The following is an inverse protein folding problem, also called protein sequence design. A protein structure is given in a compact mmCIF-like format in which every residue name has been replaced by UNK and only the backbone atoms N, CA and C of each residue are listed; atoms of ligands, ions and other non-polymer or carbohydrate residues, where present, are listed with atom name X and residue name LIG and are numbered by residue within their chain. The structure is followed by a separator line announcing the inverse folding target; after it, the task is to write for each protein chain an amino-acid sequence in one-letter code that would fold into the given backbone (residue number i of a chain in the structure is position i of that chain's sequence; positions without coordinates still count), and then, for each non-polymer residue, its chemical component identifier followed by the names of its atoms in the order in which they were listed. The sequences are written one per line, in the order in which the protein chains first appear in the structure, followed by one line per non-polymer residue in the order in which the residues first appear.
data_IF_877564084395
#
_entry.id   IF_877564084395
#
_cell.length_a   1.000
_cell.length_b   1.000
_cell.length_c   1.000
_cell.angle_alpha   90.00
_cell.angle_beta   90.00
_cell.angle_gamma   90.00
#
_symmetry.space_group_name_H-M   'P 1'
#
loop_
_entity.id
_entity.type
_entity.pdbx_description
1 polymer ?
#
# COMPACT_ATOMS: atom_id res chain seq x y z
N UNK A 1 51.74 -22.65 -0.81
CA UNK A 1 52.22 -23.27 -1.65
C UNK A 1 51.69 -24.84 -2.01
N UNK A 2 50.96 -25.66 -2.91
CA UNK A 2 50.86 -26.67 -3.17
C UNK A 2 51.83 -27.11 -4.30
N UNK A 3 53.12 -27.66 -3.79
CA UNK A 3 54.20 -27.61 -4.99
C UNK A 3 54.32 -29.31 -5.44
N UNK A 4 54.11 -30.38 -4.68
CA UNK A 4 53.85 -31.45 -5.39
C UNK A 4 53.49 -31.97 -6.59
N UNK A 5 53.20 -33.13 -6.84
CA UNK A 5 52.57 -33.60 -8.22
C UNK A 5 51.03 -33.15 -8.18
N UNK A 6 50.92 -32.53 -9.25
CA UNK A 6 49.17 -32.52 -9.16
C UNK A 6 47.88 -33.81 -9.48
N UNK A 7 47.41 -34.53 -8.60
CA UNK A 7 46.71 -35.26 -8.55
C UNK A 7 45.42 -35.39 -9.42
N UNK A 8 44.85 -36.07 -9.86
CA UNK A 8 43.51 -36.28 -10.51
C UNK A 8 42.41 -35.82 -8.76
N UNK A 9 42.56 -36.54 -7.84
CA UNK A 9 41.64 -35.92 -6.85
C UNK A 9 42.70 -35.74 -5.53
N UNK A 10 42.78 -34.86 -4.84
CA UNK A 10 42.88 -33.86 -3.82
C UNK A 10 42.45 -33.91 -2.64
N UNK A 11 42.78 -33.61 -1.44
CA UNK A 11 42.77 -33.54 0.11
C UNK A 11 43.72 -32.92 0.43
N UNK A 12 43.13 -31.43 0.73
CA UNK A 12 44.42 -30.75 2.07
C UNK A 12 43.92 -30.80 3.29
N UNK A 13 44.67 -31.27 4.06
CA UNK A 13 44.72 -31.53 5.49
C UNK A 13 45.33 -30.20 6.33
N UNK A 14 44.95 -29.18 6.68
CA UNK A 14 45.44 -28.42 7.39
C UNK A 14 45.23 -28.03 8.73
N UNK A 15 46.32 -28.20 9.31
CA UNK A 15 46.14 -27.90 11.45
C UNK A 15 46.87 -26.81 11.36
N UNK A 16 46.29 -26.47 12.62
CA UNK A 16 47.15 -24.94 13.35
C UNK A 16 46.41 -24.78 14.63
N UNK A 17 47.02 -23.57 15.43
CA UNK A 17 46.59 -23.83 16.63
C UNK A 17 45.85 -22.24 16.70
N UNK A 18 45.16 -22.25 17.60
CA UNK A 18 44.00 -21.05 17.62
C UNK A 18 44.36 -20.16 18.31
N UNK A 19 44.61 -18.89 19.30
CA UNK A 19 44.38 -18.19 20.56
C UNK A 19 43.19 -17.54 20.56
N UNK A 20 41.79 -17.57 19.27
CA UNK A 20 41.20 -16.86 19.39
C UNK A 20 39.89 -17.88 20.35
N UNK A 21 38.79 -17.04 20.63
CA UNK A 21 37.88 -17.22 21.33
C UNK A 21 36.92 -16.73 20.60
N UNK A 22 35.47 -18.00 20.43
CA UNK A 22 34.16 -17.62 19.96
C UNK A 22 34.17 -17.08 18.27
N UNK A 23 34.90 -18.19 17.79
CA UNK A 23 35.53 -18.08 16.63
C UNK A 23 34.25 -17.92 16.02
N UNK A 24 33.74 -17.05 14.74
CA UNK A 24 32.05 -16.62 14.20
C UNK A 24 32.32 -17.52 12.85
N UNK A 25 33.38 -17.21 12.06
CA UNK A 25 33.73 -17.39 10.66
C UNK A 25 35.36 -17.62 10.41
N UNK A 26 34.97 -18.44 9.35
CA UNK A 26 36.77 -18.74 8.43
C UNK A 26 36.67 -17.84 7.35
N UNK A 27 37.43 -17.10 6.88
CA UNK A 27 38.20 -16.72 5.53
C UNK A 27 39.16 -17.74 4.80
N UNK A 28 38.41 -18.35 3.50
CA UNK A 28 39.83 -18.64 2.83
C UNK A 28 40.04 -17.59 1.20
N UNK A 29 41.10 -17.49 1.40
CA UNK A 29 41.94 -16.93 0.27
C UNK A 29 42.50 -17.80 -0.71
N UNK A 30 41.94 -18.36 -1.81
CA UNK A 30 42.93 -18.44 -2.74
C UNK A 30 43.58 -17.44 -3.49
N UNK A 31 44.86 -17.53 -3.47
CA UNK A 31 45.64 -16.49 -3.91
C UNK A 31 46.02 -16.93 -5.38
N UNK A 32 46.64 -15.79 -6.31
CA UNK A 32 47.74 -16.27 -7.45
C UNK A 32 49.16 -16.15 -7.10
N UNK A 33 49.77 -17.24 -8.04
CA UNK A 33 51.35 -17.46 -8.08
C UNK A 33 52.16 -17.61 -9.03
N UNK A 34 53.33 -16.96 -9.74
CA UNK A 34 53.77 -17.15 -10.94
C UNK A 34 54.48 -18.42 -10.82
N UNK A 35 54.18 -19.43 -10.19
CA UNK A 35 54.53 -21.08 -10.86
C UNK A 35 53.62 -21.65 -11.24
N UNK A 36 52.19 -21.20 -11.06
CA UNK A 36 51.05 -21.63 -11.25
C UNK A 36 50.56 -21.54 -12.47
N UNK A 37 49.67 -22.60 -13.45
CA UNK A 37 49.05 -22.33 -14.45
C UNK A 37 48.64 -21.14 -14.46
N UNK A 38 49.09 -20.64 -15.50
CA UNK A 38 48.23 -19.36 -16.34
C UNK A 38 48.48 -18.43 -14.65
N UNK A 39 49.70 -18.18 -13.64
CA UNK A 39 49.15 -17.12 -13.12
C UNK A 39 48.14 -17.13 -12.04
N UNK A 40 46.92 -17.90 -12.36
CA UNK A 40 46.16 -18.03 -11.34
C UNK A 40 46.10 -18.83 -10.23
N UNK A 41 44.71 -18.41 -9.61
CA UNK A 41 44.71 -19.55 -8.25
C UNK A 41 44.55 -21.09 -8.09
N UNK A 42 44.37 -21.75 -9.09
CA UNK A 42 43.94 -23.22 -9.87
C UNK A 42 45.50 -23.90 -9.88
N UNK A 43 45.14 -25.16 -9.81
CA UNK A 43 46.41 -26.05 -10.20
C UNK A 43 45.87 -26.90 -12.17
N UNK A 44 45.10 -26.24 -12.04
CA UNK A 44 44.58 -27.14 -13.41
C UNK A 44 45.53 -26.26 -14.90
N UNK A 45 45.24 -26.85 -15.81
CA UNK A 45 46.15 -26.22 -16.80
C UNK A 45 45.43 -24.94 -17.06
N UNK A 46 44.12 -24.48 -17.01
CA UNK A 46 43.73 -23.60 -17.45
C UNK A 46 43.35 -22.36 -15.82
N UNK A 47 44.29 -22.95 -14.86
CA UNK A 47 44.39 -21.85 -14.01
C UNK A 47 42.81 -21.93 -13.00
N UNK A 48 42.03 -23.34 -13.01
CA UNK A 48 40.46 -23.26 -12.70
C UNK A 48 41.00 -24.18 -11.11
N UNK A 49 39.96 -24.05 -10.29
CA UNK A 49 40.10 -24.94 -9.08
C UNK A 49 38.44 -24.95 -9.22
N UNK A 50 37.96 -26.45 -8.56
CA UNK A 50 37.00 -26.99 -7.52
C UNK A 50 36.87 -27.42 -6.42
N UNK A 51 36.55 -26.72 -5.43
CA UNK A 51 36.72 -26.81 -3.86
C UNK A 51 35.14 -27.87 -3.95
N UNK A 52 35.41 -29.32 -3.78
CA UNK A 52 33.95 -30.19 -3.85
C UNK A 52 33.57 -29.87 -1.98
N UNK A 53 34.25 -29.88 -1.16
CA UNK A 53 34.01 -29.71 0.31
C UNK A 53 35.05 -28.59 0.93
N UNK A 54 34.68 -28.05 2.21
CA UNK A 54 35.09 -27.47 3.01
C UNK A 54 34.94 -28.27 4.26
N UNK A 55 35.44 -28.86 5.19
CA UNK A 55 35.26 -29.06 6.41
C UNK A 55 36.19 -28.34 7.96
N UNK A 56 35.53 -28.42 8.67
CA UNK A 56 36.36 -27.76 9.89
C UNK A 56 35.97 -28.52 10.89
N UNK A 57 37.13 -29.29 11.90
CA UNK A 57 37.13 -29.46 13.09
C UNK A 57 37.79 -28.70 13.71
N UNK A 58 37.32 -29.07 15.16
CA UNK A 58 38.76 -28.41 16.73
C UNK A 58 38.20 -29.36 17.46
N UNK A 59 39.61 -29.31 18.29
CA UNK A 59 40.20 -29.89 19.34
C UNK A 59 40.50 -28.62 20.31
N UNK A 60 39.55 -29.02 21.04
CA UNK A 60 39.72 -27.84 22.36
C UNK A 60 41.03 -28.16 23.07
N UNK A 61 41.47 -26.84 23.52
CA UNK A 61 42.94 -27.17 24.67
C UNK A 61 42.04 -27.96 25.98
N UNK A 62 42.99 -29.14 26.49
CA UNK A 62 42.71 -29.79 27.41
C UNK A 62 43.68 -30.00 28.95
N UNK A 63 43.20 -29.86 29.78
CA UNK A 63 44.33 -29.94 31.25
C UNK A 63 44.69 -31.32 30.95
N UNK A 64 46.24 -31.33 30.76
CA UNK A 64 47.39 -32.54 30.83
C UNK A 64 46.94 -33.50 30.68
N UNK A 65 45.83 -34.11 30.82
CA UNK A 65 45.48 -35.95 31.26
C UNK A 65 44.34 -36.39 30.44
N UNK A 66 42.96 -34.84 30.16
CA UNK A 66 42.08 -35.91 28.63
C UNK A 66 42.79 -35.56 27.58
N UNK A 67 42.56 -36.06 26.90
CA UNK A 67 42.44 -36.22 25.58
C UNK A 67 40.97 -35.35 24.94
N UNK A 68 40.86 -34.46 24.27
CA UNK A 68 39.68 -33.61 23.89
C UNK A 68 39.34 -34.47 22.30
N UNK A 69 38.04 -34.92 22.23
CA UNK A 69 37.70 -35.39 21.15
C UNK A 69 37.74 -34.18 19.85
N UNK A 70 37.96 -34.61 18.46
CA UNK A 70 37.56 -33.88 17.29
C UNK A 70 36.40 -33.11 17.45
N UNK A 71 35.63 -32.28 17.07
CA UNK A 71 33.81 -31.84 17.13
C UNK A 71 34.24 -31.16 15.76
N UNK A 72 33.37 -31.65 15.11
CA UNK A 72 33.18 -30.76 13.75
C UNK A 72 32.18 -29.44 14.04
N UNK A 73 32.70 -28.33 13.12
CA UNK A 73 32.11 -27.50 13.02
C UNK A 73 31.07 -27.18 11.79
N UNK A 74 29.95 -27.09 12.20
CA UNK A 74 29.11 -26.74 10.79
C UNK A 74 28.80 -25.42 10.39
N UNK A 75 28.69 -25.17 9.57
CA UNK A 75 28.37 -23.74 8.81
C UNK A 75 26.98 -23.35 8.22
N UNK A 76 26.64 -22.56 8.64
CA UNK A 76 25.58 -21.86 8.20
C UNK A 76 25.25 -21.65 7.26
N UNK A 77 26.28 -20.79 6.10
CA UNK A 77 26.12 -20.14 4.97
C UNK A 77 27.83 -19.99 5.08
N UNK A 78 28.04 -19.80 3.39
CA UNK A 78 28.99 -19.25 2.81
C UNK A 78 28.74 -18.52 2.01
N UNK A 79 29.69 -17.42 1.60
CA UNK A 79 29.97 -15.79 1.02
C UNK A 79 30.96 -16.15 -0.13
N UNK A 80 31.03 -15.50 -1.09
CA UNK A 80 32.28 -15.60 -1.95
C UNK A 80 32.89 -14.54 -2.79
N UNK A 81 33.50 -13.66 -3.22
CA UNK A 81 33.95 -12.47 -4.44
C UNK A 81 33.06 -12.74 -5.41
N UNK A 82 33.33 -14.12 -5.79
CA UNK A 82 33.08 -14.95 -6.83
C UNK A 82 32.67 -15.97 -6.84
N UNK A 83 31.66 -16.33 -7.64
CA UNK A 83 30.87 -17.69 -8.01
C UNK A 83 31.04 -18.36 -9.50
N UNK A 84 31.71 -19.22 -10.15
CA UNK A 84 31.94 -19.35 -11.46
C UNK A 84 29.80 -19.82 -11.85
N UNK A 85 29.47 -19.56 -12.66
CA UNK A 85 28.08 -20.19 -13.24
C UNK A 85 27.87 -21.87 -12.80
N UNK A 86 27.39 -22.08 -11.98
CA UNK A 86 27.12 -23.55 -11.06
C UNK A 86 27.51 -24.08 -10.38
N UNK A 87 27.99 -23.16 -10.19
CA UNK A 87 29.49 -24.00 -9.08
C UNK A 87 29.87 -22.64 -7.93
N UNK A 88 28.59 -22.53 -7.27
CA UNK A 88 28.56 -21.65 -6.22
C UNK A 88 29.35 -22.39 -4.72
N UNK A 89 30.02 -21.33 -3.65
CA UNK A 89 30.46 -21.28 -2.64
C UNK A 89 29.65 -22.41 -2.15
N UNK A 90 28.35 -22.45 -1.84
CA UNK A 90 27.51 -22.92 -0.77
C UNK A 90 27.72 -24.14 -0.89
N UNK A 91 28.02 -24.76 -2.71
CA UNK A 91 28.10 -26.14 -2.72
C UNK A 91 29.58 -26.82 -2.05
N UNK A 92 30.34 -25.93 -1.73
CA UNK A 92 31.06 -26.73 -0.94
C UNK A 92 30.92 -26.65 0.80
N UNK A 93 29.90 -26.36 1.35
CA UNK A 93 29.62 -26.64 2.45
C UNK A 93 28.17 -27.98 2.95
N UNK A 94 27.62 -28.19 1.93
CA UNK A 94 26.52 -29.05 1.60
C UNK A 94 26.68 -30.37 2.21
N UNK A 95 28.28 -30.61 2.56
CA UNK A 95 28.21 -32.46 3.05
C UNK A 95 28.15 -33.33 1.64
N UNK A 96 28.37 -32.77 0.47
CA UNK A 96 28.65 -33.98 -0.43
C UNK A 96 29.93 -33.59 -2.02
N UNK A 97 30.24 -34.41 -1.93
CA UNK A 97 31.45 -34.60 -2.96
C UNK A 97 31.07 -34.59 -4.05
N UNK A 98 29.99 -35.44 -4.10
CA UNK A 98 29.24 -36.05 -5.41
C UNK A 98 28.86 -35.19 -6.44
N UNK A 99 29.05 -35.83 -7.71
CA UNK A 99 28.16 -35.18 -9.01
C UNK A 99 28.74 -33.65 -9.87
N UNK A 100 30.24 -33.99 -9.04
CA UNK A 100 30.83 -32.67 -9.54
C UNK A 100 30.54 -31.26 -9.32
N UNK A 101 29.92 -31.43 -7.98
CA UNK A 101 29.69 -30.59 -6.92
C UNK A 101 30.70 -29.36 -6.40
N UNK A 102 30.48 -28.00 -5.49
CA UNK A 102 31.56 -27.82 -5.84
C UNK A 102 31.78 -26.30 -5.85
N UNK A 103 32.72 -25.17 -5.47
CA UNK A 103 32.85 -24.19 -6.02
C UNK A 103 34.34 -23.62 -6.82
N UNK A 104 34.39 -23.32 -7.74
CA UNK A 104 34.55 -22.93 -8.60
C UNK A 104 34.71 -21.68 -9.48
N UNK A 105 35.72 -20.84 -10.00
CA UNK A 105 35.98 -19.59 -9.98
C UNK A 105 36.27 -19.06 -11.79
N UNK A 106 36.21 -19.95 -12.54
CA UNK A 106 36.21 -19.52 -14.06
C UNK A 106 37.81 -19.13 -14.54
N UNK A 107 38.63 -20.00 -13.85
CA UNK A 107 40.32 -19.99 -14.03
C UNK A 107 40.20 -19.81 -15.72
N UNK A 108 39.90 -20.00 -16.32
CA UNK A 108 40.03 -19.93 -17.97
C UNK A 108 39.63 -18.24 -18.35
N UNK A 109 38.93 -17.18 -17.88
CA UNK A 109 38.85 -15.85 -18.28
C UNK A 109 39.24 -15.31 -16.67
N UNK A 110 39.32 -15.91 -15.39
CA UNK A 110 39.65 -14.96 -14.50
C UNK A 110 41.03 -15.76 -13.47
N UNK A 111 42.19 -14.73 -14.13
CA UNK A 111 43.81 -14.73 -12.82
C UNK A 111 43.78 -14.16 -11.60
N UNK A 112 42.69 -13.85 -11.33
CA UNK A 112 42.65 -12.62 -9.97
C UNK A 112 42.55 -13.79 -8.29
N UNK A 113 43.05 -13.53 -7.51
CA UNK A 113 42.56 -13.57 -6.04
C UNK A 113 41.51 -13.61 -5.84
N UNK A 114 40.76 -14.78 -5.12
CA UNK A 114 39.39 -14.91 -4.95
C UNK A 114 39.09 -15.10 -3.28
N UNK A 115 38.32 -14.36 -2.39
CA UNK A 115 38.41 -15.24 -1.23
C UNK A 115 36.25 -16.03 -0.90
N UNK A 116 36.42 -16.30 -0.21
CA UNK A 116 35.66 -17.19 0.68
C UNK A 116 34.92 -16.74 2.27
N UNK A 117 34.13 -16.22 2.48
CA UNK A 117 33.93 -16.72 4.40
C UNK A 117 32.98 -17.53 4.22
N UNK A 118 33.09 -18.17 5.43
CA UNK A 118 32.63 -19.84 5.78
C UNK A 118 32.12 -19.33 7.46
N UNK A 119 31.00 -18.83 6.91
CA UNK A 119 30.26 -18.36 8.68
C UNK A 119 29.66 -19.40 9.43
N UNK A 120 30.06 -19.71 10.38
CA UNK A 120 29.64 -21.22 11.45
C UNK A 120 28.22 -20.97 11.93
N UNK A 121 27.34 -22.09 12.53
CA UNK A 121 26.29 -22.24 12.72
C UNK A 121 26.22 -21.81 14.24
N UNK A 122 27.48 -22.12 14.59
CA UNK A 122 27.20 -21.54 16.30
C UNK A 122 28.86 -20.55 16.09
N UNK A 123 29.16 -20.16 17.31
CA UNK A 123 30.67 -19.90 17.81
C UNK A 123 31.28 -20.68 18.53
N UNK A 124 32.29 -20.82 18.02
CA UNK A 124 33.93 -22.12 18.21
C UNK A 124 34.90 -21.93 18.94
N UNK A 125 35.68 -22.71 19.13
CA UNK A 125 36.33 -22.03 20.11
C UNK A 125 36.55 -21.33 21.51
N UNK A 126 36.08 -22.43 22.50
CA UNK A 126 35.68 -22.11 23.79
C UNK A 126 37.08 -21.74 24.62
N UNK A 127 37.90 -22.42 24.29
CA UNK A 127 39.36 -22.16 25.13
C UNK A 127 40.67 -21.43 23.92
N UNK A 128 41.53 -20.56 24.68
CA UNK A 128 42.74 -20.46 23.46
C UNK A 128 43.43 -21.47 23.26
N UNK A 129 44.55 -21.94 22.69
CA UNK A 129 45.52 -22.41 22.25
C UNK A 129 45.09 -23.94 21.75
N UNK A 130 43.15 -23.93 21.10
CA UNK A 130 42.66 -25.49 20.23
C UNK A 130 43.01 -25.52 19.10
N UNK A 131 42.65 -26.39 18.60
CA UNK A 131 43.61 -26.74 17.47
C UNK A 131 42.63 -26.69 16.24
N UNK A 132 42.63 -26.80 15.46
CA UNK A 132 41.63 -26.42 14.54
C UNK A 132 42.33 -27.19 12.88
N UNK A 133 41.20 -28.21 12.49
CA UNK A 133 41.76 -29.55 11.41
C UNK A 133 41.10 -28.79 10.47
N UNK A 134 41.19 -28.37 9.39
CA UNK A 134 40.60 -28.03 7.82
C UNK A 134 40.87 -29.11 6.80
N UNK A 135 40.12 -29.66 6.36
CA UNK A 135 40.17 -30.29 5.05
C UNK A 135 39.18 -29.85 3.89
N UNK A 136 39.84 -29.63 3.27
CA UNK A 136 39.84 -29.03 1.56
C UNK A 136 39.33 -30.05 0.49
N UNK A 137 38.32 -30.71 0.24
CA UNK A 137 38.52 -31.80 -0.76
C UNK A 137 38.56 -31.24 -2.11
N UNK A 138 39.00 -31.63 -3.16
CA UNK A 138 39.27 -31.19 -4.38
C UNK A 138 38.46 -32.88 -5.55
N UNK A 139 37.26 -33.54 -5.02
CA UNK A 139 37.16 -34.82 -5.49
C UNK A 139 36.44 -34.79 -7.11
N UNK A 140 36.57 -33.61 -7.11
CA UNK A 140 35.62 -33.54 -9.06
C UNK A 140 36.29 -34.64 -10.02
N UNK A 141 35.68 -35.07 -11.18
CA UNK A 141 35.97 -36.26 -12.00
C UNK A 141 36.60 -35.59 -13.03
N UNK A 142 36.65 -34.07 -12.73
CA UNK A 142 37.50 -33.53 -14.04
C UNK A 142 38.50 -33.48 -14.17
N UNK A 143 39.66 -34.01 -13.14
CA UNK A 143 41.08 -33.76 -12.65
C UNK A 143 41.45 -32.70 -12.18
N UNK A 144 42.74 -32.88 -11.39
CA UNK A 144 43.66 -32.27 -10.96
C UNK A 144 43.11 -30.10 -11.06
N UNK A 145 42.12 -30.09 -10.48
CA UNK A 145 41.36 -29.06 -10.27
C UNK A 145 41.37 -28.77 -8.77
N UNK A 146 42.85 -28.79 -8.38
CA UNK A 146 43.07 -27.98 -6.86
C UNK A 146 43.31 -26.83 -6.68
N UNK A 147 43.57 -26.18 -5.35
CA UNK A 147 43.75 -24.72 -5.38
C UNK A 147 45.36 -24.63 -5.06
N UNK A 148 45.92 -23.53 -5.22
CA UNK A 148 47.02 -23.71 -5.94
C UNK A 148 47.71 -23.07 -4.36
N UNK A 149 47.52 -22.12 -4.21
CA UNK A 149 47.82 -20.98 -3.02
C UNK A 149 46.71 -20.61 -2.53
N UNK A 150 46.96 -21.05 -0.82
CA UNK A 150 46.22 -20.74 0.01
C UNK A 150 46.60 -19.65 1.66
N UNK A 151 45.14 -18.80 2.22
CA UNK A 151 45.57 -18.26 3.26
C UNK A 151 44.12 -18.18 3.90
N UNK A 152 44.26 -18.79 5.11
CA UNK A 152 43.24 -18.91 6.12
C UNK A 152 43.02 -17.86 7.22
N UNK A 153 42.15 -17.28 7.11
CA UNK A 153 41.78 -16.48 8.68
C UNK A 153 40.52 -16.74 9.70
N UNK A 154 40.72 -16.29 10.46
CA UNK A 154 39.37 -16.63 11.88
C UNK A 154 38.79 -15.36 11.54
N UNK A 155 37.84 -14.94 12.34
CA UNK A 155 37.11 -13.53 12.98
C UNK A 155 35.83 -14.22 13.64
N UNK A 156 36.03 -13.16 15.14
CA UNK A 156 35.03 -13.12 16.06
C UNK A 156 33.68 -12.31 16.14
N UNK A 157 34.05 -11.55 14.56
CA UNK A 157 32.85 -10.48 14.63
C UNK A 157 31.66 -11.50 14.36
N UNK A 158 30.46 -9.95 14.58
CA UNK A 158 29.08 -10.85 14.52
C UNK A 158 28.65 -11.00 13.40
N UNK A 159 28.14 -12.35 13.03
CA UNK A 159 28.06 -13.14 11.61
C UNK A 159 27.04 -12.52 11.34
N UNK A 160 26.47 -11.60 11.12
CA UNK A 160 25.09 -10.41 10.65
C UNK A 160 26.10 -9.65 9.92
N UNK A 161 27.25 -9.19 10.22
CA UNK A 161 27.94 -8.34 9.88
C UNK A 161 28.82 -8.42 8.96
N UNK A 162 28.94 -10.01 8.41
CA UNK A 162 29.64 -10.28 7.84
C UNK A 162 29.47 -10.16 6.33
N UNK A 163 30.55 -9.75 5.80
CA UNK A 163 30.01 -9.34 4.13
C UNK A 163 31.69 -8.90 3.33
N UNK A 164 31.57 -9.35 2.38
CA UNK A 164 32.68 -8.80 1.35
C UNK A 164 32.77 -6.87 1.00
N UNK A 165 31.46 -6.75 0.81
CA UNK A 165 31.00 -5.17 0.57
C UNK A 165 31.83 -4.03 1.78
N UNK A 166 32.40 -3.70 1.26
CA UNK A 166 33.74 -2.58 2.29
C UNK A 166 33.27 -1.69 2.17
N UNK A 167 32.90 -1.01 3.46
CA UNK A 167 32.69 0.52 3.53
C UNK A 167 33.28 1.34 2.37
N UNK A 168 32.40 2.40 1.63
CA UNK A 168 33.23 3.07 0.73
C UNK A 168 34.30 3.69 1.23
N UNK A 169 35.43 3.96 0.62
CA UNK A 169 36.84 4.67 1.50
C UNK A 169 36.15 5.82 1.99
N UNK A 170 35.50 6.95 1.13
CA UNK A 170 34.98 8.18 1.55
C UNK A 170 34.03 8.20 3.10
N UNK A 171 33.46 7.09 3.24
CA UNK A 171 32.65 6.59 4.44
C UNK A 171 34.00 6.68 5.48
N UNK A 172 34.77 5.86 5.03
CA UNK A 172 36.00 5.15 6.30
C UNK A 172 36.62 6.90 6.98
N UNK A 173 36.91 7.36 5.65
CA UNK A 173 37.79 8.75 5.86
C UNK A 173 36.90 9.73 6.85
N UNK A 174 35.67 10.10 5.91
CA UNK A 174 34.80 10.85 6.99
C UNK A 174 34.54 10.26 8.66
N UNK A 175 33.96 8.92 8.81
CA UNK A 175 33.93 8.26 10.05
C UNK A 175 35.13 8.19 10.90
N UNK A 176 36.76 8.65 10.27
CA UNK A 176 37.67 9.09 11.05
C UNK A 176 37.97 10.65 11.85
N UNK A 177 37.13 11.36 10.98
CA UNK A 177 37.27 12.60 11.52
C UNK A 177 36.03 12.44 12.69
N UNK A 178 36.44 13.12 13.78
CA UNK A 178 36.04 13.27 15.08
C UNK A 178 34.20 14.07 15.01
N UNK A 179 33.02 13.21 15.24
CA UNK A 179 31.88 14.12 15.38
C UNK A 179 31.60 15.37 15.22
N UNK A 180 32.54 16.20 16.35
CA UNK A 180 32.42 17.31 16.60
C UNK A 180 33.00 18.66 15.92
N UNK A 181 34.05 17.64 14.48
CA UNK A 181 34.89 18.24 13.33
C UNK A 181 34.15 18.13 12.10
N UNK A 182 33.43 17.27 11.89
CA UNK A 182 32.74 17.15 10.48
C UNK A 182 31.71 18.49 10.06
N UNK A 183 31.94 18.84 8.76
CA UNK A 183 31.07 19.46 8.34
C UNK A 183 29.67 19.56 7.80
N UNK A 184 28.89 20.21 7.48
CA UNK A 184 27.47 19.42 7.22
C UNK A 184 27.22 18.74 5.82
N UNK A 185 28.23 18.56 5.20
CA UNK A 185 27.79 17.53 3.91
C UNK A 185 28.76 16.19 4.43
N UNK A 186 30.02 16.35 5.33
CA UNK A 186 30.07 15.09 6.09
C UNK A 186 29.20 13.69 6.53
N UNK A 187 28.64 15.16 7.47
CA UNK A 187 27.43 14.78 8.46
C UNK A 187 26.24 14.34 7.77
N UNK A 188 25.99 14.76 6.82
CA UNK A 188 24.99 14.10 5.87
C UNK A 188 25.17 12.69 4.93
N UNK A 189 26.11 12.91 4.32
CA UNK A 189 26.73 11.74 4.07
C UNK A 189 27.24 10.35 4.39
N UNK A 190 27.38 10.36 5.75
CA UNK A 190 27.65 9.21 6.73
C UNK A 190 26.39 9.32 6.99
N UNK A 191 25.28 9.61 7.52
CA UNK A 191 24.18 9.96 7.68
C UNK A 191 23.42 8.84 6.85
N UNK A 192 23.11 9.37 5.80
CA UNK A 192 22.35 8.83 4.62
C UNK A 192 22.99 7.57 4.43
N UNK A 193 24.10 7.19 4.38
CA UNK A 193 25.16 5.43 4.22
C UNK A 193 24.66 5.11 5.32
N UNK A 194 24.47 5.37 6.37
CA UNK A 194 24.60 4.62 7.65
C UNK A 194 22.65 4.07 7.75
N UNK A 195 22.22 5.06 7.41
CA UNK A 195 20.73 4.73 7.51
C UNK A 195 20.31 3.74 6.56
N UNK A 196 20.52 3.85 4.71
CA UNK A 196 20.77 3.10 3.97
C UNK A 196 20.86 1.02 4.40
N UNK A 197 22.03 1.66 5.01
CA UNK A 197 22.61 0.51 5.30
C UNK A 197 22.77 -0.75 6.23
N UNK A 198 22.26 0.34 7.13
CA UNK A 198 22.40 -0.34 8.98
C UNK A 198 21.17 0.89 10.11
N UNK A 199 20.37 1.05 8.53
CA UNK A 199 19.27 1.82 9.94
C UNK A 199 18.24 1.00 11.16
N UNK A 200 18.71 1.30 12.12
CA UNK A 200 18.13 0.21 13.27
C UNK A 200 16.46 0.28 13.03
N UNK A 201 15.43 1.36 12.86
CA UNK A 201 14.41 1.63 12.40
C UNK A 201 13.69 0.56 11.12
N UNK A 202 15.03 0.40 10.71
CA UNK A 202 13.95 -0.02 9.02
C UNK A 202 13.18 -1.43 8.97
N UNK A 203 13.14 -2.29 9.96
CA UNK A 203 12.41 -2.98 10.01
C UNK A 203 10.78 -2.36 10.97
N UNK A 204 10.46 -1.61 11.25
CA UNK A 204 9.64 -0.63 11.92
C UNK A 204 9.34 -0.34 10.40
N UNK A 205 10.32 0.56 10.02
CA UNK A 205 9.42 1.26 8.91
C UNK A 205 8.74 0.89 8.08
N UNK A 206 9.62 -0.72 7.22
CA UNK A 206 9.11 -1.46 6.59
C UNK A 206 7.47 -1.96 7.04
N UNK A 207 7.81 -2.21 8.18
CA UNK A 207 6.16 -2.76 9.19
C UNK A 207 4.89 -1.54 8.60
N UNK A 208 5.70 -0.51 9.11
CA UNK A 208 4.57 1.10 8.90
C UNK A 208 4.17 0.95 7.46
N UNK A 209 5.11 0.55 6.51
CA UNK A 209 4.27 1.22 5.19
C UNK A 209 3.69 -0.16 4.49
N UNK A 210 3.92 -1.36 5.53
CA UNK A 210 3.29 -2.40 4.89
C UNK A 210 1.09 -2.06 5.78
N UNK A 211 1.51 -2.00 6.94
CA UNK A 211 0.25 -1.36 7.62
C UNK A 211 -0.31 -0.46 6.98
N UNK A 212 0.66 0.85 6.32
CA UNK A 212 -0.01 2.04 5.61
C UNK A 212 -0.83 1.35 4.46
N UNK A 213 0.05 0.73 3.48
CA UNK A 213 -0.78 -0.16 2.09
C UNK A 213 -1.77 -1.05 2.82
N UNK A 214 -2.13 -1.80 3.52
CA UNK A 214 -2.91 -3.15 3.44
C UNK A 214 -4.05 -1.55 4.43
N UNK A 215 -4.23 -0.35 5.31
CA UNK A 215 -4.96 0.53 6.10
C UNK A 215 -5.56 0.59 3.93
N UNK A 216 -4.82 1.55 3.08
CA UNK A 216 -5.28 2.11 1.83
C UNK A 216 -5.53 1.15 1.37
N UNK A 217 -5.57 -0.06 0.92
CA UNK A 217 -6.50 -0.88 0.38
C UNK A 217 -7.15 -1.59 1.00
N UNK A 218 -7.54 -0.91 2.58
CA UNK A 218 -9.08 -1.55 3.29
C UNK A 218 -10.01 -0.88 2.58
N UNK A 219 -10.23 0.34 1.80
CA UNK A 219 -11.03 1.14 1.67
C UNK A 219 -11.11 1.44 -0.08
N UNK A 220 -12.30 1.48 -0.45
CA UNK A 220 -11.88 2.14 -2.00
C UNK A 220 -11.60 3.24 -1.81
N UNK A 221 -10.88 3.68 -2.81
CA UNK A 221 -10.62 4.93 -2.86
C UNK A 221 -11.76 5.89 -3.10
N UNK A 222 -12.14 6.92 -2.47
CA UNK A 222 -13.47 7.97 -2.54
C UNK A 222 -12.69 9.12 -3.18
N UNK A 223 -13.59 9.41 -4.04
CA UNK A 223 -12.85 11.00 -4.91
C UNK A 223 -13.44 12.52 -3.82
N UNK A 224 -12.47 13.12 -3.00
CA UNK A 224 -13.11 14.39 -2.30
C UNK A 224 -12.59 15.29 -3.52
N UNK A 225 -13.68 16.23 -2.50
CA UNK A 225 -13.82 17.76 -3.34
C UNK A 225 -13.06 18.49 -2.41
N UNK A 226 -11.46 18.90 -2.95
CA UNK A 226 -11.09 19.98 -1.77
C UNK A 226 -10.69 21.20 -2.59
N UNK A 227 -10.86 22.28 -1.92
CA UNK A 227 -10.76 23.36 -2.20
C UNK A 227 -8.96 23.77 -2.84
N UNK A 228 -9.25 24.28 -4.03
CA UNK A 228 -7.47 24.41 -4.71
C UNK A 228 -6.43 25.74 -3.90
N UNK A 229 -5.13 25.50 -3.83
CA UNK A 229 -4.26 25.85 -3.46
C UNK A 229 -3.14 26.54 -4.67
N UNK A 230 -3.18 27.46 -5.13
CA UNK A 230 -3.78 28.07 -5.15
C UNK A 230 -5.33 28.69 -5.23
N UNK A 231 -6.28 29.12 -4.79
CA UNK A 231 -7.58 29.52 -5.33
C UNK A 231 -7.87 29.61 -6.76
N UNK A 232 -8.98 29.05 -8.12
CA UNK A 232 -8.81 29.55 -9.00
C UNK A 232 -9.31 30.96 -9.12
N UNK A 233 -8.94 31.68 -9.83
CA UNK A 233 -9.89 33.05 -10.51
C UNK A 233 -11.03 32.62 -11.44
N UNK A 234 -12.13 33.52 -11.32
CA UNK A 234 -12.85 33.48 -11.52
C UNK A 234 -13.57 35.03 -12.12
N UNK A 235 -14.17 34.72 -13.05
CA UNK A 235 -14.95 36.17 -13.92
C UNK A 235 -16.17 36.06 -14.20
N UNK A 236 -16.99 36.98 -14.90
CA UNK A 236 -17.96 37.49 -15.05
C UNK A 236 -17.35 37.57 -16.83
N UNK A 237 -18.44 36.25 -17.36
CA UNK A 237 -17.90 36.33 -18.65
C UNK A 237 -19.42 36.86 -19.77
N UNK A 238 -18.48 37.35 -20.92
CA UNK A 238 -19.58 37.92 -21.79
C UNK A 238 -20.49 37.27 -22.16
N UNK A 239 -21.45 37.90 -21.56
CA UNK A 239 -23.10 36.98 -22.20
C UNK A 239 -22.78 35.31 -22.13
N UNK A 240 -22.05 34.79 -20.92
CA UNK A 240 -21.68 33.41 -20.77
C UNK A 240 -20.88 32.86 -21.89
N UNK A 241 -20.06 33.84 -22.58
CA UNK A 241 -19.13 32.77 -23.51
C UNK A 241 -17.81 32.63 -23.00
N UNK A 242 -18.13 31.32 -22.74
CA UNK A 242 -16.54 30.66 -21.85
C UNK A 242 -14.84 31.44 -21.77
N UNK A 243 -14.47 31.45 -23.12
CA UNK A 243 -13.77 32.15 -23.95
C UNK A 243 -13.56 34.00 -23.06
N UNK A 244 -14.48 34.22 -23.10
CA UNK A 244 -14.68 36.15 -23.21
C UNK A 244 -14.65 36.49 -21.28
N UNK A 245 -13.50 36.44 -21.14
CA UNK A 245 -13.51 36.70 -19.26
C UNK A 245 -13.74 38.36 -18.97
N UNK A 246 -14.24 38.52 -18.09
CA UNK A 246 -14.53 40.31 -18.37
C UNK A 246 -13.82 40.64 -16.73
N UNK A 247 -14.61 40.90 -15.82
CA UNK A 247 -14.77 41.33 -14.41
C UNK A 247 -13.97 40.17 -13.52
N UNK A 248 -12.99 39.99 -12.62
CA UNK A 248 -12.84 39.28 -11.77
C UNK A 248 -13.91 39.50 -10.67
N UNK A 249 -13.98 38.10 -9.54
CA UNK A 249 -15.37 37.82 -9.07
C UNK A 249 -14.44 37.00 -7.62
N UNK A 250 -14.92 37.41 -6.59
CA UNK A 250 -15.09 36.69 -5.48
C UNK A 250 -16.23 35.80 -4.82
N UNK A 251 -16.20 35.15 -3.83
CA UNK A 251 -16.83 33.95 -3.33
C UNK A 251 -17.64 35.09 -2.70
N UNK A 252 -18.95 34.92 -2.65
CA UNK A 252 -20.15 36.07 -2.12
C UNK A 252 -21.72 35.04 -2.28
N UNK A 253 -22.96 36.03 -1.55
CA UNK A 253 -23.93 35.81 -1.60
C UNK A 253 -24.56 36.61 -2.39
N UNK A 254 -26.03 36.23 -2.78
CA UNK A 254 -26.66 37.24 -4.01
C UNK A 254 -26.96 37.99 -2.74
N UNK A 255 -27.07 39.86 -2.65
CA UNK A 255 -27.42 40.91 -2.40
C UNK A 255 -28.80 41.34 -1.95
N UNK A 256 -29.59 40.36 -2.52
CA UNK A 256 -30.80 41.03 -2.24
C UNK A 256 -31.79 39.47 -1.10
N UNK A 257 -30.23 38.78 -0.52
CA UNK A 257 -30.63 38.07 0.59
C UNK A 257 -29.31 38.39 1.78
N UNK A 258 -29.60 37.87 3.17
CA UNK A 258 -28.60 37.75 4.47
C UNK A 258 -27.07 37.87 3.70
N UNK A 259 -26.10 39.04 4.40
CA UNK A 259 -24.98 38.97 4.08
C UNK A 259 -24.60 37.56 4.85
N UNK A 260 -22.87 37.56 4.15
CA UNK A 260 -22.56 36.05 4.93
C UNK A 260 -21.91 36.59 5.93
N UNK A 261 -21.77 36.06 7.41
CA UNK A 261 -21.07 36.71 8.39
C UNK A 261 -19.81 36.75 8.32
N UNK A 262 -19.06 37.61 8.88
CA UNK A 262 -17.87 38.20 8.76
C UNK A 262 -16.78 36.78 9.38
N UNK A 263 -17.03 36.11 10.38
CA UNK A 263 -16.25 35.30 10.83
C UNK A 263 -16.89 33.60 9.87
N UNK A 264 -17.77 33.68 8.75
CA UNK A 264 -17.59 32.61 7.99
C UNK A 264 -16.31 32.37 6.95
N UNK A 265 -16.09 31.59 6.33
CA UNK A 265 -15.20 30.90 5.62
C UNK A 265 -15.78 31.24 4.54
N UNK A 266 -15.07 31.94 3.53
CA UNK A 266 -16.01 31.80 2.30
C UNK A 266 -15.58 30.85 1.52
N UNK A 267 -15.77 29.72 1.75
CA UNK A 267 -16.07 28.25 1.32
C UNK A 267 -17.62 27.76 1.37
N UNK A 268 -17.67 26.35 0.54
CA UNK A 268 -18.74 25.48 0.61
C UNK A 268 -19.07 25.32 1.64
N UNK A 269 -18.52 25.13 3.07
CA UNK A 269 -19.19 25.07 4.47
C UNK A 269 -19.84 26.05 4.66
N UNK A 270 -19.22 27.57 4.70
CA UNK A 270 -19.72 28.90 5.16
C UNK A 270 -21.27 29.15 4.76
N UNK A 271 -21.05 28.57 3.04
CA UNK A 271 -22.44 28.99 1.86
C UNK A 271 -23.60 27.85 2.71
N UNK A 272 -23.07 26.97 2.89
CA UNK A 272 -24.04 25.62 3.72
C UNK A 272 -24.92 26.20 5.15
N UNK A 273 -23.39 26.52 5.82
CA UNK A 273 -24.09 26.96 7.20
C UNK A 273 -24.94 28.47 6.56
N UNK A 274 -24.63 29.60 6.14
CA UNK A 274 -25.34 30.41 5.79
C UNK A 274 -26.70 30.00 5.31
N UNK A 275 -27.15 29.15 4.37
CA UNK A 275 -28.20 28.48 4.11
C UNK A 275 -29.04 28.48 5.23
N UNK A 276 -28.82 27.69 6.24
CA UNK A 276 -29.26 27.35 7.23
C UNK A 276 -29.82 28.24 8.12
N UNK A 277 -29.03 29.27 8.18
CA UNK A 277 -29.40 30.48 9.64
C UNK A 277 -30.78 30.77 9.95
N UNK A 278 -31.00 31.01 10.67
CA UNK A 278 -32.10 31.92 11.26
C UNK A 278 -33.03 32.66 10.47
N UNK A 279 -32.25 33.41 9.73
CA UNK A 279 -32.99 34.59 9.03
C UNK A 279 -33.10 33.99 7.74
N UNK A 280 -32.50 33.08 6.99
CA UNK A 280 -32.57 32.97 5.77
C UNK A 280 -34.19 32.41 5.29
N UNK A 281 -34.78 33.01 4.20
CA UNK A 281 -36.24 33.33 4.04
C UNK A 281 -36.34 32.19 3.50
N UNK A 282 -35.73 31.20 2.79
CA UNK A 282 -36.10 30.79 1.77
C UNK A 282 -35.88 28.98 1.84
N UNK A 283 -34.72 28.55 2.61
CA UNK A 283 -34.38 27.20 3.28
C UNK A 283 -35.31 26.32 3.25
N UNK A 284 -36.40 27.04 4.55
CA UNK A 284 -37.11 26.28 5.24
C UNK A 284 -38.83 26.18 4.59
N UNK A 285 -39.08 27.06 3.93
CA UNK A 285 -40.11 27.21 2.63
C UNK A 285 -39.84 26.54 1.53
N UNK A 286 -38.35 26.23 0.86
CA UNK A 286 -38.65 25.56 -0.20
C UNK A 286 -38.23 24.42 0.09
N UNK A 287 -38.08 23.58 1.13
CA UNK A 287 -37.72 22.52 2.05
C UNK A 287 -38.97 21.89 2.29
N UNK A 288 -39.98 22.42 2.90
CA UNK A 288 -41.90 21.96 3.11
C UNK A 288 -42.18 21.97 2.36
N UNK A 289 -42.18 23.18 0.96
CA UNK A 289 -42.73 22.89 -0.14
C UNK A 289 -42.31 21.68 -0.70
N UNK A 290 -41.00 21.06 -0.96
CA UNK A 290 -40.75 19.57 -1.26
C UNK A 290 -41.41 18.39 -0.75
N UNK A 291 -41.40 18.71 0.38
CA UNK A 291 -42.16 17.67 1.12
C UNK A 291 -43.99 17.63 1.01
N UNK A 292 -44.53 18.84 0.78
CA UNK A 292 -45.56 18.98 0.65
C UNK A 292 -46.08 17.96 -0.62
N UNK A 293 -45.28 18.57 -1.86
CA UNK A 293 -45.00 18.14 -3.06
C UNK A 293 -45.08 16.66 -3.50
N UNK A 294 -44.29 15.94 -2.26
CA UNK A 294 -43.94 14.98 -2.51
C UNK A 294 -45.46 13.90 -1.43
N UNK A 295 -46.03 14.68 -0.86
CA UNK A 295 -47.39 13.97 -0.32
C UNK A 295 -48.71 14.17 -0.99
N UNK A 296 -48.59 15.27 -1.87
CA UNK A 296 -49.93 16.00 -2.55
C UNK A 296 -49.84 16.15 -3.66
N UNK A 297 -48.05 15.29 -4.49
CA UNK A 297 -48.64 15.28 -5.92
C UNK A 297 -48.30 16.83 -6.65
N UNK A 298 -48.42 18.19 -5.98
CA UNK A 298 -48.59 19.10 -6.36
C UNK A 298 -47.99 20.22 -4.98
N UNK A 299 -46.84 20.85 -5.00
CA UNK A 299 -46.39 21.73 -4.18
C UNK A 299 -47.43 23.00 -3.80
N UNK A 300 -47.50 23.50 -2.39
CA UNK A 300 -48.14 24.52 -2.13
C UNK A 300 -47.38 26.05 -3.35
N UNK A 301 -46.23 25.68 -3.40
CA UNK A 301 -45.76 26.51 -4.98
C UNK A 301 -45.10 25.52 -6.01
N UNK A 302 -46.16 25.66 -7.78
CA UNK A 302 -45.93 24.03 -8.24
C UNK A 302 -44.55 24.33 -8.81
N UNK A 303 -43.73 25.49 -8.94
CA UNK A 303 -42.55 25.69 -9.52
C UNK A 303 -41.35 25.37 -8.54
N UNK A 304 -40.85 24.08 -8.06
CA UNK A 304 -40.34 23.59 -6.72
C UNK A 304 -38.41 24.41 -7.38
N UNK A 305 -38.30 24.69 -8.74
CA UNK A 305 -37.02 25.36 -9.05
C UNK A 305 -37.11 27.24 -9.37
N UNK A 306 -37.72 27.11 -8.67
CA UNK A 306 -38.26 28.89 -9.28
C UNK A 306 -38.87 29.54 -8.25
N UNK A 307 -38.97 29.58 -6.90
CA UNK A 307 -40.01 30.64 -5.63
C UNK A 307 -39.36 32.18 -6.19
N UNK A 308 -38.62 32.46 -7.08
CA UNK A 308 -38.74 34.28 -8.06
C UNK A 308 -39.78 34.72 -8.21
N UNK A 309 -39.54 35.39 -9.56
CA UNK A 309 -40.37 36.31 -10.09
C UNK A 309 -41.20 35.34 -11.16
N UNK A 310 -40.51 34.58 -11.26
CA UNK A 310 -40.94 33.84 -12.85
C UNK A 310 -41.62 32.45 -12.02
N UNK A 311 -41.57 32.04 -11.00
CA UNK A 311 -42.37 31.20 -10.48
C UNK A 311 -43.64 31.52 -9.91
N UNK A 312 -44.40 30.91 -9.51
CA UNK A 312 -45.80 30.31 -9.47
C UNK A 312 -45.77 30.75 -7.60
N UNK A 313 -46.63 31.85 -7.65
CA UNK A 313 -46.67 32.02 -6.26
C UNK A 313 -47.64 30.98 -5.55
N UNK A 314 -47.58 30.95 -4.03
CA UNK A 314 -48.00 29.66 -3.50
C UNK A 314 -49.82 30.05 -3.35
N UNK A 315 -50.12 29.13 -3.66
CA UNK A 315 -51.78 28.64 -3.20
C UNK A 315 -52.26 28.99 -2.17
N UNK A 316 -50.90 29.03 -1.00
CA UNK A 316 -51.40 29.11 0.34
C UNK A 316 -50.43 29.74 1.22
N UNK A 317 -50.32 31.10 1.12
CA UNK A 317 -48.89 31.83 1.54
C UNK A 317 -48.91 31.55 3.31
N UNK A 318 -49.99 31.60 4.08
CA UNK A 318 -50.05 31.16 5.17
C UNK A 318 -49.80 29.89 5.69
N UNK A 319 -49.92 29.07 4.72
CA UNK A 319 -49.76 27.34 5.46
C UNK A 319 -48.35 27.32 5.22
N UNK A 320 -47.88 27.83 4.09
CA UNK A 320 -46.08 27.91 3.70
C UNK A 320 -45.27 28.45 4.75
N UNK A 321 -45.31 29.63 5.06
CA UNK A 321 -45.06 30.32 6.11
C UNK A 321 -45.12 29.69 7.63
N UNK A 322 -46.56 29.19 7.71
CA UNK A 322 -46.81 28.18 9.12
C UNK A 322 -46.01 27.28 8.88
N UNK A 323 -45.75 26.22 8.20
CA UNK A 323 -44.93 24.91 8.26
C UNK A 323 -43.18 25.11 8.21
N UNK A 324 -42.63 26.49 7.42
CA UNK A 324 -41.67 26.66 7.58
C UNK A 324 -41.12 26.96 8.49
N UNK A 325 -41.53 28.28 9.29
CA UNK A 325 -41.40 27.87 10.99
C UNK A 325 -41.42 27.20 11.80
N UNK A 326 -42.54 26.49 11.62
CA UNK A 326 -42.97 25.12 12.63
C UNK A 326 -41.84 24.30 12.11
N UNK A 327 -41.30 23.94 11.13
CA UNK A 327 -40.16 23.08 10.88
C UNK A 327 -38.95 23.34 11.39
N UNK A 328 -38.53 24.87 11.52
CA UNK A 328 -37.19 25.72 11.78
C UNK A 328 -36.86 25.31 13.20
N UNK A 329 -38.40 25.72 13.70
CA UNK A 329 -38.37 25.92 14.91
C UNK A 329 -39.16 24.81 16.24
N UNK A 330 -39.04 23.20 15.55
CA UNK A 330 -38.70 22.17 16.00
C UNK A 330 -37.49 21.28 15.38
N UNK A 331 -36.08 21.86 15.12
CA UNK A 331 -35.24 21.83 15.04
C UNK A 331 -34.78 20.65 13.41
N UNK A 332 -35.86 21.33 12.21
CA UNK A 332 -35.48 20.76 11.20
C UNK A 332 -35.98 18.95 11.06
N UNK A 333 -36.98 18.96 11.84
CA UNK A 333 -37.07 17.49 12.26
C UNK A 333 -38.01 17.05 11.54
N UNK A 334 -37.38 16.32 9.96
CA UNK A 334 -38.41 16.03 8.86
C UNK A 334 -39.48 14.82 9.32
N UNK A 335 -39.39 14.48 10.02
CA UNK A 335 -39.94 13.16 10.38
C UNK A 335 -41.37 13.56 10.89
N UNK A 336 -41.00 14.45 12.03
CA UNK A 336 -42.10 15.27 12.57
C UNK A 336 -42.89 16.04 11.17
N UNK A 337 -42.08 16.75 10.38
CA UNK A 337 -42.84 17.42 9.40
C UNK A 337 -44.58 16.91 8.65
N UNK A 338 -43.86 15.93 8.30
CA UNK A 338 -44.11 15.09 7.77
C UNK A 338 -45.54 14.00 8.88
N UNK A 339 -45.22 13.78 9.67
CA UNK A 339 -45.94 13.67 10.67
C UNK A 339 -47.17 14.11 11.12
N UNK A 340 -46.98 15.64 11.06
CA UNK A 340 -48.00 16.74 10.66
C UNK A 340 -48.76 17.14 9.48
N UNK A 341 -47.97 16.46 8.47
CA UNK A 341 -49.01 16.99 6.88
C UNK A 341 -49.93 15.28 6.87
N UNK A 342 -49.10 14.20 7.18
CA UNK A 342 -50.15 13.34 7.28
C UNK A 342 -51.33 13.22 8.06
N UNK A 343 -51.05 13.85 9.36
CA UNK A 343 -52.25 13.81 10.34
C UNK A 343 -53.37 14.71 10.23
N UNK A 344 -52.93 15.97 9.19
CA UNK A 344 -53.65 16.83 8.74
C UNK A 344 -55.07 16.47 8.27
N UNK A 345 -56.44 17.31 8.67
CA UNK A 345 -57.42 16.99 7.91
C UNK A 345 -57.74 16.68 6.51
N UNK A 346 -56.94 17.77 5.98
CA UNK A 346 -56.56 17.77 4.87
C UNK A 346 -55.88 16.66 3.94
N UNK A 347 -54.66 16.11 4.53
CA UNK A 347 -54.19 14.88 3.85
C UNK A 347 -55.13 13.12 4.02
N UNK A 348 -55.95 13.75 5.62
CA UNK A 348 -56.76 12.50 5.19
C UNK A 348 -57.78 12.22 4.98
N UNK A 349 -58.28 13.51 3.45
CA UNK A 349 -59.56 13.48 3.20
C UNK A 349 -59.45 12.31 2.25
N UNK A 350 -60.76 11.65 1.27
CA UNK A 350 -60.81 10.92 0.74
C UNK A 350 -60.35 11.77 -0.73
N UNK A 351 -60.13 10.53 -1.73
CA UNK A 351 -59.22 11.07 -2.64
C UNK A 351 -60.38 10.65 -3.77
N UNK A 352 -61.66 9.94 -3.29
CA UNK A 352 -63.28 9.75 -4.45
C UNK A 352 -63.58 10.62 -3.72
N UNK A 353 -64.16 11.58 -5.29
CA UNK A 353 -64.55 12.96 -5.40
C UNK A 353 -65.35 12.79 -6.59
N UNK A 354 -66.83 13.29 -6.73
CA UNK A 354 -67.08 13.80 -8.04
C UNK A 354 -66.44 14.09 -9.16
N UNK A 355 -67.24 13.64 -10.09
CA UNK A 355 -66.24 13.76 -11.38
C UNK A 355 -66.29 15.99 -11.60
N UNK A 356 -67.43 16.82 -11.23
CA UNK A 356 -67.42 17.46 -11.06
C UNK A 356 -65.89 18.05 -10.33
N UNK A 357 -66.10 18.28 -9.36
CA UNK A 357 -65.19 18.57 -8.10
C UNK A 357 -63.27 18.59 -9.27
N UNK A 358 -63.11 16.94 -10.03
CA UNK A 358 -61.81 16.94 -10.88
C UNK A 358 -61.80 18.00 -12.10
N UNK A 359 -63.03 18.22 -12.29
CA UNK A 359 -63.01 19.27 -13.87
C UNK A 359 -62.67 20.70 -13.26
N UNK A 360 -63.30 21.02 -12.19
CA UNK A 360 -62.78 22.76 -11.80
C UNK A 360 -61.60 22.66 -10.85
N UNK A 361 -61.27 21.54 -10.27
CA UNK A 361 -59.79 21.84 -9.77
C UNK A 361 -58.83 20.40 -9.95
N UNK A 362 -58.43 20.26 -11.26
CA UNK A 362 -57.79 19.41 -11.78
C UNK A 362 -56.39 18.97 -11.22
N UNK A 363 -55.70 19.87 -10.77
CA UNK A 363 -54.61 19.70 -10.15
C UNK A 363 -54.66 19.59 -8.28
N UNK A 364 -56.00 20.13 -7.89
CA UNK A 364 -56.08 19.66 -6.27
C UNK A 364 -55.71 20.83 -5.51
N UNK A 365 -55.36 21.90 -6.40
CA UNK A 365 -54.55 23.65 -5.76
C UNK A 365 -55.83 23.81 -4.55
N UNK A 366 -56.98 23.51 -4.54
CA UNK A 366 -57.94 23.78 -3.59
C UNK A 366 -57.67 22.76 -1.90
N UNK A 367 -57.54 22.11 -2.54
CA UNK A 367 -57.03 21.16 -1.49
C UNK A 367 -58.86 20.04 -1.13
N UNK A 368 -59.85 20.26 -1.98
CA UNK A 368 -61.05 20.21 -1.63
C UNK A 368 -61.36 18.64 -1.67
N UNK A 369 -60.25 17.83 -1.71
CA UNK A 369 -60.22 16.29 -1.91
C UNK A 369 -59.01 15.84 -1.54
N UNK A 370 -58.81 13.94 -0.80
CA UNK A 370 -57.44 13.76 -0.61
C UNK A 370 -56.38 13.83 -2.09
N UNK A 371 -55.38 13.86 -1.49
CA UNK A 371 -54.30 13.48 -2.57
C UNK A 371 -54.11 12.05 -3.34
N UNK A 372 -54.16 12.19 -4.66
CA UNK A 372 -54.11 10.67 -5.65
C UNK A 372 -52.68 10.86 -6.06
N UNK A 373 -52.11 10.22 -6.01
CA UNK A 373 -50.16 10.33 -6.33
C UNK A 373 -49.78 8.79 -7.52
N UNK A 374 -48.86 9.03 -8.38
CA UNK A 374 -48.79 8.23 -9.37
C UNK A 374 -47.47 7.69 -8.65
N UNK A 375 -47.38 6.11 -8.38
CA UNK A 375 -46.33 5.36 -7.10
C UNK A 375 -44.94 5.67 -8.75
N UNK A 376 -44.04 6.47 -7.93
CA UNK A 376 -42.58 6.00 -9.44
C UNK A 376 -41.87 4.74 -9.37
N UNK A 377 -41.42 4.24 -10.40
CA UNK A 377 -40.91 3.21 -10.91
C UNK A 377 -40.24 2.32 -9.65
N UNK A 378 -39.33 2.61 -9.16
CA UNK A 378 -38.44 2.68 -7.19
C UNK A 378 -39.86 1.84 -6.66
N UNK A 379 -41.28 2.67 -5.91
CA UNK A 379 -42.09 2.66 -5.43
C UNK A 379 -42.81 1.59 -5.65
N UNK A 380 -43.14 1.14 -6.48
CA UNK A 380 -43.73 0.18 -7.45
C UNK A 380 -43.17 -1.09 -7.20
N UNK A 381 -41.52 -1.01 -7.95
CA UNK A 381 -40.57 -2.06 -7.60
C UNK A 381 -40.19 -2.61 -5.80
N UNK A 382 -40.33 -1.69 -5.12
CA UNK A 382 -39.96 -1.60 -4.24
C UNK A 382 -41.36 -2.37 -3.32
N UNK A 383 -42.54 -1.87 -3.35
CA UNK A 383 -44.20 -2.44 -2.74
C UNK A 383 -44.50 -3.84 -3.67
N UNK A 384 -43.97 -4.41 -4.46
CA UNK A 384 -44.14 -6.04 -5.66
C UNK A 384 -43.11 -6.67 -4.17
N UNK A 385 -41.32 -6.07 -4.22
CA UNK A 385 -40.45 -6.79 -3.26
C UNK A 385 -41.22 -7.03 -1.84
N UNK A 386 -41.95 -5.58 -1.27
CA UNK A 386 -42.36 -6.27 0.38
C UNK A 386 -43.20 -6.67 0.25
N UNK A 387 -44.35 -6.88 -0.43
CA UNK A 387 -45.58 -7.78 -0.32
C UNK A 387 -45.34 -9.61 -0.57
N UNK A 388 -44.14 -9.43 -1.47
CA UNK A 388 -43.23 -10.87 -1.88
C UNK A 388 -42.42 -11.07 -0.50
N UNK A 389 -42.32 -10.27 0.13
CA UNK A 389 -41.31 -10.19 1.20
C UNK A 389 -39.84 -10.95 0.99
N UNK A 390 -39.46 -10.01 -0.52
CA UNK A 390 -38.01 -10.10 -0.77
C UNK A 390 -37.52 -9.03 -0.59
N UNK A 391 -37.95 -8.03 -0.01
CA UNK A 391 -37.37 -6.81 0.36
C UNK A 391 -36.16 -6.33 1.06
N UNK A 392 -35.26 -6.63 0.89
CA UNK A 392 -33.70 -6.20 1.60
C UNK A 392 -33.83 -5.07 2.47
N UNK A 393 -34.00 -4.90 3.68
CA UNK A 393 -34.01 -3.67 4.58
C UNK A 393 -32.33 -3.08 4.87
N UNK A 394 -31.23 -3.91 4.54
CA UNK A 394 -30.14 -3.41 4.90
C UNK A 394 -29.50 -2.24 3.69
N UNK A 395 -29.49 -0.69 4.70
CA UNK A 395 -28.81 0.35 3.76
C UNK A 395 -27.01 -0.34 4.10
N UNK A 396 -26.94 0.57 2.81
CA UNK A 396 -25.34 0.69 2.51
C UNK A 396 -24.77 -0.34 2.33
N UNK A 397 -23.44 -0.92 2.28
CA UNK A 397 -22.76 -1.94 1.21
C UNK A 397 -22.36 -1.51 0.06
N UNK A 398 -21.96 -2.31 -0.99
CA UNK A 398 -21.39 -2.40 -2.30
C UNK A 398 -22.34 -1.99 -2.79
N UNK A 399 -22.29 -1.56 -4.32
CA UNK A 399 -23.46 -1.77 -5.22
C UNK A 399 -23.52 -2.98 -5.78
N UNK A 400 -25.01 -3.47 -5.99
CA UNK A 400 -25.32 -4.54 -6.06
C UNK A 400 -26.29 -4.81 -7.74
N UNK A 401 -26.05 -5.86 -7.79
CA UNK A 401 -26.86 -6.15 -9.50
C UNK A 401 -28.20 -6.93 -9.47
N UNK A 402 -29.42 -6.30 -8.87
CA UNK A 402 -30.77 -6.62 -9.03
C UNK A 402 -31.23 -7.23 -10.39
N UNK A 403 -32.11 -7.78 -10.46
CA UNK A 403 -32.75 -8.43 -12.01
C UNK A 403 -32.97 -7.65 -12.96
N UNK A 404 -32.33 -7.72 -14.28
CA UNK A 404 -32.22 -6.48 -15.27
C UNK A 404 -32.74 -7.03 -16.58
N UNK A 405 -33.91 -6.82 -17.20
CA UNK A 405 -34.11 -7.36 -18.91
C UNK A 405 -32.66 -7.54 -19.50
N UNK A 406 -33.09 -8.73 -20.37
CA UNK A 406 -31.73 -9.03 -21.03
C UNK A 406 -31.65 -7.99 -22.46
N UNK A 407 -30.56 -7.78 -22.61
CA UNK A 407 -29.55 -7.20 -23.86
C UNK A 407 -29.66 -5.47 -23.31
N UNK A 408 -30.57 -5.11 -22.56
CA UNK A 408 -30.54 -3.29 -22.10
C UNK A 408 -28.79 -2.90 -21.53
N UNK A 409 -27.89 -3.70 -20.76
CA UNK A 409 -26.48 -3.74 -20.07
C UNK A 409 -26.01 -3.86 -21.67
N UNK A 410 -25.77 -4.72 -22.51
CA UNK A 410 -24.80 -4.49 -23.39
C UNK A 410 -25.19 -3.33 -24.68
N UNK A 411 -25.81 -2.88 -24.61
CA UNK A 411 -25.96 -1.19 -25.41
C UNK A 411 -25.70 -0.40 -24.59
N UNK A 412 -25.57 -0.09 -23.37
CA UNK A 412 -25.01 0.99 -22.63
C UNK A 412 -23.48 0.46 -22.40
N UNK A 413 -23.10 -0.54 -22.23
CA UNK A 413 -22.01 -0.35 -22.19
C UNK A 413 -21.12 -1.40 -23.09
N UNK A 414 -21.64 -1.13 -24.60
CA UNK A 414 -20.13 -1.35 -25.71
C UNK A 414 -19.29 -0.40 -26.29
N UNK A 415 -18.65 -0.37 -25.27
CA UNK A 415 -16.71 0.25 -25.23
C UNK A 415 -16.32 -1.25 -25.24
N UNK A 416 -14.94 -0.84 -26.65
CA UNK A 416 -14.12 -1.35 -26.76
C UNK A 416 -13.14 -2.15 -25.68
N UNK A 417 -12.64 -3.03 -25.14
CA UNK A 417 -12.11 -3.47 -24.01
C UNK A 417 -13.00 -3.61 -22.81
N UNK A 418 -14.29 -2.75 -22.33
CA UNK A 418 -14.83 -2.62 -21.20
C UNK A 418 -16.54 -3.26 -21.34
N UNK A 419 -16.64 -3.89 -22.64
CA UNK A 419 -18.21 -4.37 -22.48
C UNK A 419 -18.13 -6.14 -21.77
N UNK A 420 -18.68 -6.05 -20.87
CA UNK A 420 -19.08 -7.05 -19.37
C UNK A 420 -20.17 -7.69 -19.65
N UNK A 421 -20.93 -8.69 -20.02
CA UNK A 421 -22.34 -8.86 -19.47
C UNK A 421 -22.59 -8.30 -18.11
N UNK A 422 -24.07 -8.69 -17.54
CA UNK A 422 -24.43 -8.02 -16.73
C UNK A 422 -23.99 -9.05 -16.05
N UNK A 423 -23.28 -8.36 -14.38
CA UNK A 423 -23.33 -9.63 -13.73
C UNK A 423 -23.78 -9.07 -12.66
N UNK A 424 -25.20 -10.35 -12.70
CA UNK A 424 -26.38 -10.34 -11.89
C UNK A 424 -26.26 -11.10 -10.57
N UNK A 425 -26.22 -10.24 -9.30
CA UNK A 425 -26.36 -10.87 -8.41
C UNK A 425 -26.63 -12.36 -7.61
N UNK A 426 -26.30 -12.52 -6.54
CA UNK A 426 -27.28 -13.91 -5.73
C UNK A 426 -27.74 -13.44 -4.46
N UNK A 427 -28.71 -14.17 -3.73
CA UNK A 427 -29.19 -14.28 -2.82
C UNK A 427 -29.80 -12.41 -2.65
N UNK A 428 -29.62 -11.94 -1.38
CA UNK A 428 -30.00 -10.86 -0.65
C UNK A 428 -29.62 -9.62 -2.14
N UNK A 429 -28.65 -9.79 -2.42
CA UNK A 429 -28.17 -8.54 -3.54
C UNK A 429 -28.67 -8.70 -5.09
N UNK A 430 -29.77 -9.68 -4.96
CA UNK A 430 -30.67 -9.88 -6.06
C UNK A 430 -31.78 -9.13 -6.48
N UNK A 431 -32.59 -8.36 -4.91
CA UNK A 431 -33.59 -7.50 -4.41
C UNK A 431 -33.08 -6.29 -4.44
#
# INVERSE_FOLDING_TARGET
LAAETNPAQDTYEITATTMLQNITAIRLECLTHESLPGGGPGRYSNSNFVLSEFELRIKSSGTDKEETPWQAIKFASAIAEYNQTNYHVNNAIDGTTAGNNGWAVDGPTRKEPVASIFVAQQAFSEKPNSQLQFRLRHETSFGQHGIGRLRLSATTADPTRIQFESIPAEIITIAKIDAAQRNAAQTKTITEYFLANHDPQKSVQDKLAKLVAAKNNTFPPTMVMRDMSPARKTFVLNRGQYNEPTTEVSVGVPGVFPALPTDSAPNRLGFAQWLMQPDHPLTARVAVNRYWQRLFGIGLVKTLEDFGTQGELPSHPQLLDWLALDFKANGWNIKRTLKTILLSATYRQSAQAPAAAYQQDPDNRQLARGPRMRLSAEEIRDSALAISDLLVHKIGGKSVYPYQPLGIWMELNNRPGYSRKYPQATGEDLY
#
